data_IF_440525244186
#
_entry.id   IF_440525244186
#
_cell.length_a   1.000
_cell.length_b   1.000
_cell.length_c   1.000
_cell.angle_alpha   90.00
_cell.angle_beta   90.00
_cell.angle_gamma   90.00
#
_symmetry.space_group_name_H-M   'P 1'
#
loop_
_entity.id
_entity.type
_entity.pdbx_description
1 polymer ?
#
# COMPACT_ATOMS: atom_id res chain seq x y z
N UNK A 1 -20.83 24.36 -10.46
CA UNK A 1 -19.28 24.11 -9.60
C UNK A 1 -18.47 22.91 -10.05
N UNK A 2 -17.06 22.60 -10.27
CA UNK A 2 -16.27 21.97 -10.98
C UNK A 2 -15.75 21.10 -9.79
N UNK A 3 -16.01 19.90 -9.47
CA UNK A 3 -15.06 18.98 -9.21
C UNK A 3 -13.91 18.46 -9.87
N UNK A 4 -12.84 19.29 -9.29
CA UNK A 4 -11.23 18.94 -10.10
C UNK A 4 -10.74 17.69 -10.00
N UNK A 5 -10.82 16.96 -8.77
CA UNK A 5 -10.72 15.10 -8.49
C UNK A 5 -11.89 14.65 -7.79
N UNK A 6 -11.23 13.57 -7.26
CA UNK A 6 -12.07 12.32 -6.37
C UNK A 6 -11.16 11.69 -5.92
N UNK A 7 -10.84 11.46 -4.89
CA UNK A 7 -9.44 10.66 -3.87
C UNK A 7 -10.35 9.29 -3.06
N UNK A 8 -9.75 8.24 -2.83
CA UNK A 8 -10.26 7.34 -2.04
C UNK A 8 -9.04 7.17 -1.77
N UNK A 9 -9.13 7.44 -0.36
CA UNK A 9 -6.96 7.55 0.66
C UNK A 9 -8.14 5.82 1.78
N UNK A 10 -6.64 5.11 1.68
CA UNK A 10 -6.54 3.81 2.84
C UNK A 10 -5.36 3.97 3.73
N UNK A 11 -5.31 4.10 5.06
CA UNK A 11 -4.35 3.83 5.61
C UNK A 11 -4.64 2.59 6.65
N UNK A 12 -3.81 1.21 6.39
CA UNK A 12 -3.94 0.56 7.06
C UNK A 12 -2.67 0.35 8.09
N UNK A 13 -2.39 0.57 9.29
CA UNK A 13 -2.06 -0.76 10.35
C UNK A 13 -1.80 -1.99 10.43
N UNK A 14 -0.99 -2.71 10.19
CA UNK A 14 -1.18 -4.58 9.95
C UNK A 14 -0.06 -4.30 11.25
N UNK A 15 -0.32 -5.21 12.07
CA UNK A 15 0.60 -6.63 13.10
C UNK A 15 0.85 -7.62 12.40
N UNK A 16 2.11 -8.17 12.13
CA UNK A 16 2.11 -9.16 12.05
C UNK A 16 2.77 -9.99 13.33
N UNK A 17 2.34 -10.99 13.68
CA UNK A 17 2.44 -11.90 14.62
C UNK A 17 4.34 -12.11 14.11
N UNK A 18 5.48 -12.31 15.17
CA UNK A 18 6.57 -12.65 14.54
C UNK A 18 7.35 -13.35 15.39
N UNK A 19 8.36 -14.51 15.49
CA UNK A 19 8.77 -15.07 16.57
C UNK A 19 10.53 -14.02 17.48
N UNK A 20 9.93 -13.25 18.89
CA UNK A 20 10.84 -13.04 19.13
C UNK A 20 12.12 -13.30 18.33
N UNK A 21 13.05 -12.03 18.83
CA UNK A 21 14.55 -12.51 17.88
C UNK A 21 14.77 -13.04 16.59
N UNK A 22 13.62 -12.91 15.80
CA UNK A 22 13.49 -13.38 14.53
C UNK A 22 13.61 -12.17 13.12
N UNK A 23 14.88 -12.49 12.22
CA UNK A 23 14.89 -11.20 11.48
C UNK A 23 13.98 -12.16 10.39
N UNK A 24 13.13 -11.48 9.83
CA UNK A 24 12.49 -11.92 8.38
C UNK A 24 12.64 -11.38 6.80
N UNK A 25 13.27 -11.78 6.28
CA UNK A 25 13.70 -10.94 5.10
C UNK A 25 12.64 -10.60 4.73
N UNK A 26 12.38 -9.15 3.85
CA UNK A 26 11.56 -8.26 3.55
C UNK A 26 10.49 -9.03 2.01
N UNK A 27 11.35 -9.52 1.41
CA UNK A 27 10.69 -10.35 0.74
C UNK A 27 10.24 -11.64 0.83
N UNK A 28 9.81 -11.92 2.03
CA UNK A 28 8.90 -12.52 2.30
C UNK A 28 7.56 -12.38 3.01
N UNK A 29 7.25 -10.99 3.12
CA UNK A 29 6.56 -10.48 3.31
C UNK A 29 6.10 -9.59 2.28
N UNK A 30 6.77 -8.82 1.51
CA UNK A 30 6.04 -8.05 0.17
C UNK A 30 6.44 -8.58 -1.11
N UNK A 31 6.04 -8.47 -1.80
CA UNK A 31 5.92 -8.52 -3.35
C UNK A 31 6.75 -7.41 -3.94
N UNK A 32 6.80 -6.28 -3.27
CA UNK A 32 8.05 -5.15 -3.88
C UNK A 32 9.14 -5.07 -2.45
N UNK A 33 10.09 -5.25 -2.60
CA UNK A 33 11.42 -4.86 -1.90
C UNK A 33 12.32 -4.19 -2.46
N UNK A 34 13.26 -3.17 -1.74
CA UNK A 34 14.54 -2.88 -1.85
C UNK A 34 15.61 -4.20 -1.60
N UNK A 35 16.17 -5.31 -3.23
CA UNK A 35 17.19 -6.33 -2.59
C UNK A 35 18.73 -5.80 -1.97
N UNK A 36 19.14 -6.35 -0.75
CA UNK A 36 20.64 -5.97 -0.72
C UNK A 36 21.31 -6.09 -1.25
N UNK A 37 22.22 -5.61 -1.75
CA UNK A 37 23.40 -5.86 -2.65
C UNK A 37 24.96 -6.13 -1.84
N UNK A 38 24.86 -6.38 -0.57
CA UNK A 38 25.48 -6.38 0.42
C UNK A 38 26.72 -5.43 0.93
N UNK A 39 26.15 -4.71 0.48
CA UNK A 39 27.25 -3.01 0.49
C UNK A 39 26.44 -2.84 2.12
N UNK A 40 25.45 -2.51 1.77
CA UNK A 40 24.84 -2.24 3.01
C UNK A 40 24.54 -3.65 3.88
N UNK A 41 25.22 -3.36 5.09
CA UNK A 41 24.87 -4.97 5.79
C UNK A 41 23.40 -5.22 6.01
N UNK A 42 22.91 -6.51 6.02
CA UNK A 42 21.23 -6.71 6.64
C UNK A 42 21.06 -6.07 7.80
N UNK A 43 20.87 -4.50 7.88
CA UNK A 43 20.50 -3.98 8.90
C UNK A 43 18.91 -4.91 8.89
N UNK A 44 18.51 -5.72 9.44
CA UNK A 44 17.25 -6.49 9.55
C UNK A 44 16.07 -5.68 9.79
N UNK A 45 14.72 -5.31 9.08
CA UNK A 45 14.12 -4.26 9.23
C UNK A 45 13.38 -3.63 9.83
N UNK A 46 14.21 -2.48 10.18
CA UNK A 46 13.91 -1.70 11.33
C UNK A 46 13.90 -0.72 10.63
N UNK A 47 14.01 -0.25 9.48
CA UNK A 47 13.62 1.49 8.64
C UNK A 47 13.41 0.71 7.10
N UNK A 48 12.08 0.06 6.91
CA UNK A 48 12.08 0.05 5.55
C UNK A 48 10.74 0.62 5.33
N UNK A 49 10.70 1.68 4.00
CA UNK A 49 10.15 2.57 3.54
C UNK A 49 10.46 2.55 1.89
N UNK A 50 9.15 1.71 1.28
CA UNK A 50 8.57 2.13 -0.48
C UNK A 50 7.52 3.17 -0.64
N UNK A 51 7.70 3.82 -1.41
CA UNK A 51 6.98 4.62 -2.27
C UNK A 51 7.60 4.76 -3.19
N UNK A 52 5.73 4.63 -4.39
CA UNK A 52 6.05 4.99 -5.51
C UNK A 52 4.59 5.46 -6.10
N UNK A 53 4.58 5.78 -7.54
CA UNK A 53 3.64 6.61 -8.02
C UNK A 53 3.29 6.09 -9.51
N UNK A 54 1.85 5.55 -9.98
CA UNK A 54 1.30 5.22 -10.98
C UNK A 54 0.35 5.65 -11.48
N UNK A 55 0.59 6.26 -12.71
CA UNK A 55 -0.33 6.89 -13.18
C UNK A 55 -0.99 6.24 -15.18
N UNK A 56 -2.26 5.78 -14.94
CA UNK A 56 -3.07 4.93 -15.62
C UNK A 56 -3.85 6.24 -16.54
N UNK A 57 -2.98 6.62 -17.48
CA UNK A 57 -3.41 7.48 -19.14
C UNK A 57 -4.72 6.96 -19.17
N UNK A 58 -5.24 5.82 -19.30
CA UNK A 58 -6.70 5.22 -20.03
C UNK A 58 -8.07 6.10 -18.78
N UNK A 59 -7.32 5.70 -18.02
CA UNK A 59 -8.69 5.79 -16.81
C UNK A 59 -8.25 7.31 -16.26
N UNK A 60 -7.76 8.16 -16.40
CA UNK A 60 -7.31 8.81 -15.81
C UNK A 60 -6.89 9.04 -14.14
N UNK A 61 -6.93 7.71 -13.94
CA UNK A 61 -6.23 7.45 -12.40
C UNK A 61 -4.81 7.32 -11.93
N UNK A 62 -4.51 8.27 -10.70
CA UNK A 62 -3.28 8.00 -10.04
C UNK A 62 -3.43 7.38 -8.60
N UNK A 63 -2.92 6.54 -8.37
CA UNK A 63 -2.27 5.38 -7.43
C UNK A 63 -1.20 5.75 -7.06
N UNK A 64 -1.26 6.37 -5.53
CA UNK A 64 -0.11 6.92 -4.99
C UNK A 64 0.21 5.79 -4.17
N UNK A 65 1.02 5.05 -3.21
CA UNK A 65 1.12 3.83 -2.49
C UNK A 65 2.34 4.21 -1.75
N UNK A 66 2.39 4.12 -0.62
CA UNK A 66 3.54 4.15 0.29
C UNK A 66 3.34 3.23 1.57
N UNK A 67 4.29 2.33 2.17
CA UNK A 67 4.49 1.42 2.79
C UNK A 67 5.56 1.48 3.52
N UNK A 68 5.34 1.61 4.97
CA UNK A 68 6.70 2.02 6.22
C UNK A 68 6.45 0.96 7.19
N UNK A 69 7.75 0.65 7.31
CA UNK A 69 7.67 -0.47 8.55
C UNK A 69 8.16 0.39 10.00
N UNK A 70 7.28 -0.01 10.97
CA UNK A 70 7.66 0.49 12.19
C UNK A 70 7.88 0.10 13.41
N UNK A 71 8.55 0.56 14.02
CA UNK A 71 9.41 -0.36 15.41
C UNK A 71 7.63 -0.63 16.35
N UNK A 72 7.97 -1.95 16.52
CA UNK A 72 6.78 -2.54 17.35
C UNK A 72 7.27 -3.14 18.39
N UNK A 73 6.66 -3.86 19.91
CA UNK A 73 6.88 -4.37 20.79
C UNK A 73 7.52 -5.62 20.35
N UNK A 74 8.27 -6.10 20.98
CA UNK A 74 8.80 -7.20 21.15
C UNK A 74 7.66 -8.63 20.30
N UNK A 75 8.09 -9.26 19.64
CA UNK A 75 6.91 -10.23 18.74
C UNK A 75 6.05 -9.81 17.79
N UNK A 76 6.26 -8.36 17.84
CA UNK A 76 5.38 -7.89 16.61
C UNK A 76 6.04 -6.90 15.72
N UNK A 77 5.36 -7.20 14.23
CA UNK A 77 6.15 -6.40 13.15
C UNK A 77 4.66 -5.75 12.94
N UNK A 78 4.20 -4.07 12.95
CA UNK A 78 4.07 -3.49 12.59
C UNK A 78 4.04 -2.55 11.23
N UNK A 79 3.46 -2.32 9.93
CA UNK A 79 3.48 -1.83 9.35
C UNK A 79 2.44 -0.79 8.37
N UNK A 80 2.21 -0.09 7.79
CA UNK A 80 1.23 1.18 7.54
C UNK A 80 1.77 0.81 6.25
N UNK A 81 0.31 0.77 5.43
CA UNK A 81 -0.01 0.98 3.87
C UNK A 81 -1.27 2.20 3.86
N UNK A 82 -0.08 2.97 2.99
CA UNK A 82 -1.17 4.25 3.08
C UNK A 82 -1.43 4.29 0.84
N UNK A 83 -2.35 3.82 0.58
CA UNK A 83 -3.15 3.72 -0.87
C UNK A 83 -3.91 5.18 -0.88
N UNK A 84 -3.36 5.36 -2.14
CA UNK A 84 -4.63 7.09 -2.34
C UNK A 84 -4.93 6.33 -3.62
N UNK A 85 -5.94 6.54 -4.50
CA UNK A 85 -6.36 6.57 -5.58
C UNK A 85 -7.14 7.63 -5.78
N UNK A 86 -6.77 8.19 -6.57
CA UNK A 86 -7.25 9.69 -7.42
C UNK A 86 -7.10 9.87 -8.58
N UNK A 87 -8.70 9.91 -9.22
CA UNK A 87 -9.12 10.28 -10.57
C UNK A 87 -9.02 11.98 -11.04
N UNK A 88 -8.50 12.15 -11.90
CA UNK A 88 -7.27 13.34 -12.34
C UNK A 88 -8.44 14.29 -12.98
N UNK A 89 -9.66 14.20 -13.50
CA UNK A 89 -10.62 14.61 -14.50
C UNK A 89 -11.29 15.38 -13.96
N UNK A 90 -11.99 16.75 -14.38
CA UNK A 90 -12.62 17.76 -13.77
C UNK A 90 -13.94 17.43 -14.23
N UNK A 91 -14.72 17.49 -13.51
CA UNK A 91 -16.17 16.46 -13.36
C UNK A 91 -16.65 18.05 -13.48
N UNK A 92 -18.42 17.40 -14.50
CA UNK A 92 -19.84 18.35 -13.91
C UNK A 92 -20.26 17.64 -12.95
N UNK A 93 -20.87 18.32 -11.51
CA UNK A 93 -21.73 17.31 -10.71
C UNK A 93 -22.89 16.70 -11.60
N UNK A 94 -23.45 16.87 -12.47
CA UNK A 94 -24.36 16.28 -13.27
C UNK A 94 -24.23 15.29 -13.59
N UNK A 95 -23.25 15.15 -14.14
CA UNK A 95 -22.73 13.67 -14.95
C UNK A 95 -21.63 12.69 -14.04
N UNK A 96 -21.88 12.23 -12.58
CA UNK A 96 -21.09 11.71 -11.86
C UNK A 96 -22.07 10.95 -11.03
N UNK A 97 -21.98 9.55 -11.87
CA UNK A 97 -22.12 8.23 -11.01
C UNK A 97 -20.99 8.34 -10.20
N UNK A 98 -21.42 9.03 -8.61
CA UNK A 98 -20.33 9.45 -7.65
C UNK A 98 -20.23 7.68 -7.19
N UNK A 99 -21.12 7.20 -6.75
CA UNK A 99 -21.29 5.71 -5.95
C UNK A 99 -20.43 4.55 -6.99
N UNK A 100 -20.57 4.82 -8.34
CA UNK A 100 -19.96 3.79 -9.40
C UNK A 100 -18.88 4.22 -8.94
N UNK A 101 -18.07 5.46 -9.71
CA UNK A 101 -16.20 5.81 -9.34
C UNK A 101 -15.75 5.60 -8.04
N UNK A 102 -16.36 5.71 -7.00
CA UNK A 102 -16.30 5.08 -5.42
C UNK A 102 -16.16 3.69 -5.98
N UNK A 103 -16.63 3.03 -6.25
CA UNK A 103 -16.27 1.20 -6.57
C UNK A 103 -15.34 1.16 -7.38
N UNK A 104 -15.15 1.61 -8.57
CA UNK A 104 -13.72 1.57 -9.18
C UNK A 104 -12.97 1.90 -8.54
N UNK A 105 -12.33 3.02 -7.54
CA UNK A 105 -11.50 3.57 -6.82
C UNK A 105 -11.39 2.21 -5.78
N UNK A 106 -12.89 1.68 -4.79
CA UNK A 106 -12.38 0.79 -3.60
C UNK A 106 -11.77 -0.30 -4.14
N UNK A 107 -12.40 -1.39 -5.97
CA UNK A 107 -11.48 -2.24 -6.36
C UNK A 107 -10.16 -1.91 -6.44
N UNK A 108 -9.54 -1.36 -7.28
CA UNK A 108 -8.22 -0.79 -7.64
C UNK A 108 -7.45 -0.82 -6.86
N UNK A 109 -7.96 -0.11 -5.48
CA UNK A 109 -7.45 -0.13 -4.20
C UNK A 109 -6.67 -1.22 -3.46
N UNK A 110 -8.35 -2.02 -3.37
CA UNK A 110 -8.61 -3.33 -2.43
C UNK A 110 -7.43 -4.53 -3.55
N UNK A 111 -7.01 -4.45 -4.78
CA UNK A 111 -6.30 -4.64 -5.76
C UNK A 111 -4.59 -4.58 -5.59
N UNK A 112 -4.65 -3.58 -5.37
CA UNK A 112 -3.35 -3.06 -5.38
C UNK A 112 -2.42 -3.24 -3.67
N UNK A 113 -3.40 -3.74 -2.89
CA UNK A 113 -3.43 -4.05 -1.53
C UNK A 113 -2.39 -5.41 -1.38
N UNK A 114 -3.82 -6.13 -1.65
CA UNK A 114 -3.37 -7.14 -1.87
C UNK A 114 -2.44 -8.20 -2.70
N UNK A 115 -2.10 -7.52 -3.99
CA UNK A 115 -0.58 -8.03 -5.03
C UNK A 115 0.10 -7.20 -3.81
N UNK A 116 0.45 -6.41 -3.30
CA UNK A 116 1.63 -5.73 -2.42
C UNK A 116 2.52 -7.42 -1.41
N UNK A 117 0.97 -8.02 -1.40
CA UNK A 117 1.72 -9.06 0.13
C UNK A 117 1.68 -10.23 -0.42
N UNK A 118 2.54 -11.00 0.32
CA UNK A 118 3.02 -12.29 0.08
C UNK A 118 1.91 -13.05 0.79
N UNK A 119 1.51 -14.53 -0.23
CA UNK A 119 0.64 -15.41 0.56
C UNK A 119 0.98 -15.72 2.15
N UNK A 120 2.14 -16.06 2.74
CA UNK A 120 2.22 -15.93 3.86
C UNK A 120 1.69 -15.22 4.90
N UNK A 121 2.30 -13.90 4.29
CA UNK A 121 1.79 -12.56 5.26
C UNK A 121 -0.01 -12.88 5.09
N UNK A 122 -0.89 -12.97 4.19
CA UNK A 122 -1.87 -13.07 4.32
C UNK A 122 -2.46 -14.35 5.20
N UNK A 123 -2.05 -15.41 5.30
CA UNK A 123 -2.41 -16.37 6.65
C UNK A 123 -1.96 -15.42 7.90
N UNK A 124 -1.05 -14.61 7.83
CA UNK A 124 -0.65 -14.48 9.20
C UNK A 124 -1.81 -12.82 9.97
N UNK A 125 -2.48 -12.47 8.75
CA UNK A 125 -3.39 -11.11 9.31
C UNK A 125 -4.84 -11.72 9.48
N UNK A 126 -5.02 -12.91 9.40
CA UNK A 126 -6.32 -13.69 9.68
C UNK A 126 -6.88 -13.43 10.67
#
# INVERSE_FOLDING_TARGET
DNLSWLSLRYINNIEIPIQENQSIPAQNLFRTFISNDGKHKSEGISNYSLKYTHYFQESNVMVHFAQELLNGPPGVLPFIVDIDVIHTKDYKLEDIDVERKFDELRTTKNEYFFDNLTPDTLELIK
#
